data_IF_725357874442
#
_entry.id   IF_725357874442
#
_cell.length_a   1.000
_cell.length_b   1.000
_cell.length_c   1.000
_cell.angle_alpha   90.00
_cell.angle_beta   90.00
_cell.angle_gamma   90.00
#
_symmetry.space_group_name_H-M   'P 1'
#
loop_
_entity.id
_entity.type
_entity.pdbx_description
1 polymer ?
#
# COMPACT_ATOMS: atom_id res chain seq x y z
N UNK A 1 -30.02 1.82 -76.69
CA UNK A 1 -29.63 1.72 -75.28
C UNK A 1 -28.30 1.47 -75.25
N UNK A 2 -26.93 2.14 -75.03
CA UNK A 2 -26.16 0.37 -74.88
C UNK A 2 -25.27 0.43 -73.49
N UNK A 3 -26.09 -0.35 -72.97
CA UNK A 3 -26.02 -1.38 -71.65
C UNK A 3 -24.10 -0.96 -71.60
N UNK A 4 -23.51 -0.29 -70.91
CA UNK A 4 -22.28 -0.02 -70.35
C UNK A 4 -21.64 -1.26 -69.34
N UNK A 5 -21.40 -2.46 -69.79
CA UNK A 5 -20.85 -3.54 -68.77
C UNK A 5 -19.45 -2.77 -68.07
N UNK A 6 -20.15 -3.39 -66.24
CA UNK A 6 -18.77 -2.43 -65.74
C UNK A 6 -17.47 -3.23 -65.98
N UNK A 7 -16.74 -2.40 -66.53
CA UNK A 7 -15.24 -3.10 -66.76
C UNK A 7 -14.50 -3.72 -65.55
N UNK A 8 -14.46 -5.27 -65.67
CA UNK A 8 -14.30 -6.25 -64.31
C UNK A 8 -13.16 -6.05 -64.21
N UNK A 9 -11.91 -5.61 -64.63
CA UNK A 9 -10.55 -5.17 -64.01
C UNK A 9 -10.86 -3.61 -63.40
N UNK A 10 -11.71 -2.80 -63.70
CA UNK A 10 -11.36 -1.78 -62.75
C UNK A 10 -12.27 -1.85 -61.04
N UNK A 11 -12.95 -2.91 -61.44
CA UNK A 11 -13.60 -3.35 -59.83
C UNK A 11 -12.68 -4.22 -59.19
N UNK A 12 -11.90 -4.93 -59.69
CA UNK A 12 -10.83 -5.80 -58.94
C UNK A 12 -9.41 -4.88 -58.83
N UNK A 13 -8.83 -3.80 -59.43
CA UNK A 13 -8.45 -3.26 -59.02
C UNK A 13 -8.53 -2.38 -57.78
N UNK A 14 -9.87 -1.79 -57.45
CA UNK A 14 -10.52 -0.81 -56.55
C UNK A 14 -10.56 -1.90 -55.25
N UNK A 15 -10.71 -3.17 -55.45
CA UNK A 15 -10.58 -4.15 -54.66
C UNK A 15 -9.54 -4.36 -53.81
N UNK A 16 -8.18 -4.54 -54.26
CA UNK A 16 -6.93 -4.49 -54.32
C UNK A 16 -6.60 -3.89 -53.69
N UNK A 17 -7.18 -1.82 -54.17
CA UNK A 17 -6.37 -0.62 -53.46
C UNK A 17 -7.21 -0.74 -52.17
N UNK A 18 -8.62 -0.76 -52.26
CA UNK A 18 -9.25 -1.14 -50.64
C UNK A 18 -8.39 -1.63 -49.54
N UNK A 19 -8.08 -3.60 -50.09
CA UNK A 19 -7.73 -4.09 -49.43
C UNK A 19 -6.25 -3.60 -49.02
N UNK A 20 -5.04 -2.92 -49.80
CA UNK A 20 -4.17 -2.32 -49.14
C UNK A 20 -4.33 -1.14 -48.34
N UNK A 21 -5.06 -0.46 -48.49
CA UNK A 21 -5.67 0.73 -47.57
C UNK A 21 -6.42 0.22 -46.23
N UNK A 22 -7.21 -0.82 -46.29
CA UNK A 22 -7.39 -1.58 -45.13
C UNK A 22 -6.45 -1.57 -44.04
N UNK A 23 -5.38 -2.38 -44.71
CA UNK A 23 -3.98 -2.87 -44.15
C UNK A 23 -3.38 -2.15 -43.67
N UNK A 24 -2.78 -0.76 -44.40
CA UNK A 24 -2.11 0.33 -43.88
C UNK A 24 -2.68 1.01 -42.64
N UNK A 25 -4.26 1.49 -42.32
CA UNK A 25 -4.61 1.90 -41.79
C UNK A 25 -4.79 0.68 -40.28
N UNK A 26 -4.75 -0.74 -40.59
CA UNK A 26 -4.65 -1.33 -39.28
C UNK A 26 -3.02 -1.64 -39.13
N UNK A 27 -2.38 -1.36 -39.60
CA UNK A 27 -0.92 -1.36 -39.02
C UNK A 27 -0.58 -0.01 -38.63
N UNK A 28 -0.99 1.09 -39.39
CA UNK A 28 -1.26 2.35 -38.27
C UNK A 28 -1.75 2.37 -36.92
N UNK A 29 -2.93 1.98 -37.11
CA UNK A 29 -3.42 1.57 -35.46
C UNK A 29 -2.45 0.68 -34.34
N UNK A 30 -2.40 -0.39 -34.80
CA UNK A 30 -1.13 -1.48 -34.16
C UNK A 30 -0.28 -0.79 -33.70
N UNK A 31 0.60 0.05 -34.48
CA UNK A 31 2.06 1.13 -34.33
C UNK A 31 1.29 1.96 -33.26
N UNK A 32 0.24 3.12 -33.69
CA UNK A 32 -0.21 3.57 -32.88
C UNK A 32 -0.54 3.08 -31.22
N UNK A 33 -1.23 1.74 -31.06
CA UNK A 33 -1.01 1.04 -29.75
C UNK A 33 -0.27 0.80 -28.95
N UNK A 34 0.87 0.19 -29.55
CA UNK A 34 2.16 0.20 -29.18
C UNK A 34 2.85 1.29 -28.46
N UNK A 35 3.00 2.54 -29.33
CA UNK A 35 3.17 3.63 -28.91
C UNK A 35 2.67 4.00 -27.84
N UNK A 36 1.40 3.65 -27.72
CA UNK A 36 0.23 4.67 -26.71
C UNK A 36 -0.19 3.34 -25.82
N UNK A 37 0.46 2.29 -25.01
CA UNK A 37 -0.48 1.54 -24.65
C UNK A 37 -1.51 1.83 -23.60
N UNK A 38 -0.98 3.41 -22.79
CA UNK A 38 -2.04 3.52 -21.74
C UNK A 38 -3.49 3.61 -22.49
N UNK A 39 -2.96 4.83 -23.40
CA UNK A 39 -4.45 5.61 -24.68
C UNK A 39 -5.22 4.31 -24.79
N UNK A 40 -4.48 3.27 -25.47
CA UNK A 40 -5.36 1.76 -26.09
C UNK A 40 -6.36 1.35 -24.85
N UNK A 41 -5.79 1.03 -23.73
CA UNK A 41 -5.91 0.33 -22.56
C UNK A 41 -7.36 0.85 -21.98
N UNK A 42 -7.11 2.36 -22.04
CA UNK A 42 -8.10 3.25 -21.60
C UNK A 42 -9.33 3.51 -22.64
N UNK A 43 -9.61 2.72 -23.89
CA UNK A 43 -10.49 2.65 -24.35
C UNK A 43 -11.54 1.31 -24.40
N UNK A 44 -10.72 0.28 -22.88
CA UNK A 44 -11.14 -0.91 -22.53
C UNK A 44 -11.74 -0.53 -20.83
N UNK A 45 -10.71 -0.26 -20.67
CA UNK A 45 -11.38 -0.04 -19.25
C UNK A 45 -10.94 1.41 -18.36
N UNK A 46 -12.06 1.72 -17.49
CA UNK A 46 -11.64 2.53 -16.78
C UNK A 46 -10.40 2.72 -15.76
N UNK A 47 -9.91 4.04 -16.00
CA UNK A 47 -8.78 4.43 -15.18
C UNK A 47 -8.48 3.03 -13.42
N UNK A 48 -9.14 3.37 -12.84
CA UNK A 48 -9.76 2.20 -11.91
C UNK A 48 -9.71 0.64 -11.91
N UNK A 49 -10.19 0.15 -12.94
CA UNK A 49 -10.35 -0.75 -13.05
C UNK A 49 -8.72 -1.01 -13.96
N UNK A 50 -7.97 -0.31 -14.36
CA UNK A 50 -6.44 -0.54 -14.97
C UNK A 50 -6.07 -0.44 -13.53
N UNK A 51 -6.15 0.57 -12.86
CA UNK A 51 -5.31 0.08 -11.37
C UNK A 51 -5.61 -1.05 -10.68
N UNK A 52 -6.45 -1.47 -10.74
CA UNK A 52 -7.02 -2.74 -10.13
C UNK A 52 -6.33 -4.04 -10.39
N UNK A 53 -5.90 -3.62 -11.89
CA UNK A 53 -4.95 -5.04 -12.81
C UNK A 53 -3.47 -5.05 -12.54
N UNK A 54 -3.03 -3.57 -12.53
CA UNK A 54 -1.59 -3.31 -11.85
C UNK A 54 -1.61 -3.77 -10.26
N UNK A 55 -2.72 -3.42 -9.43
CA UNK A 55 -2.79 -4.20 -8.00
C UNK A 55 -2.58 -5.48 -7.84
N UNK A 56 -3.33 -5.84 -8.37
CA UNK A 56 -3.44 -7.49 -8.69
C UNK A 56 -1.70 -7.93 -9.26
N UNK A 57 -1.25 -7.41 -10.12
CA UNK A 57 0.15 -7.78 -10.35
C UNK A 57 0.97 -7.21 -9.71
N UNK A 58 0.66 -6.80 -8.29
CA UNK A 58 2.06 -6.13 -7.38
C UNK A 58 2.02 -4.94 -8.05
N UNK A 59 2.22 -4.06 -8.78
CA UNK A 59 2.36 -2.82 -9.55
C UNK A 59 1.61 -1.99 -8.83
N UNK A 60 2.01 -1.93 -7.30
CA UNK A 60 1.59 -0.89 -6.27
C UNK A 60 1.28 0.63 -6.51
N UNK A 61 3.01 1.25 -7.07
CA UNK A 61 2.98 2.26 -7.33
C UNK A 61 2.37 2.99 -8.54
N UNK A 62 2.28 1.92 -9.35
CA UNK A 62 1.67 2.00 -10.89
C UNK A 62 0.06 2.09 -10.69
N UNK A 63 -0.38 1.29 -9.63
CA UNK A 63 -1.86 1.05 -9.61
C UNK A 63 -2.30 2.56 -8.81
N UNK A 64 -1.36 3.23 -7.76
CA UNK A 64 -1.66 4.11 -7.21
C UNK A 64 -2.04 5.03 -8.44
N UNK A 65 -0.57 5.47 -9.47
CA UNK A 65 -0.86 6.63 -10.06
C UNK A 65 -2.03 6.21 -11.41
N UNK A 66 -2.54 5.28 -11.63
CA UNK A 66 -3.69 4.83 -12.60
C UNK A 66 -5.35 4.69 -11.82
N UNK A 67 -5.35 4.82 -10.49
CA UNK A 67 -6.47 5.20 -9.90
C UNK A 67 -7.30 6.49 -9.82
N UNK A 68 -8.34 6.47 -10.29
CA UNK A 68 -8.99 8.15 -9.98
C UNK A 68 -9.36 7.89 -8.96
N UNK A 69 -10.56 7.32 -8.59
CA UNK A 69 -10.94 6.98 -7.06
C UNK A 69 -9.98 6.90 -5.37
N UNK A 70 -9.79 8.22 -4.36
CA UNK A 70 -9.47 8.78 -3.82
C UNK A 70 -8.51 7.08 -2.59
N UNK A 71 -9.94 6.65 -2.55
CA UNK A 71 -9.82 5.41 -1.31
C UNK A 71 -9.00 4.48 -2.18
N UNK A 72 -8.84 4.02 -3.22
CA UNK A 72 -8.25 3.23 -4.13
C UNK A 72 -6.71 3.33 -3.99
N UNK A 73 -6.60 4.82 -4.51
CA UNK A 73 -5.44 4.96 -4.66
C UNK A 73 -4.81 5.15 -2.91
N UNK A 74 -5.45 5.58 -2.15
CA UNK A 74 -4.68 5.53 -0.55
C UNK A 74 -4.34 3.87 -0.36
N UNK A 75 -5.34 2.98 -0.22
CA UNK A 75 -5.14 1.46 -0.77
C UNK A 75 -4.02 0.99 -1.40
N UNK A 76 -3.37 1.10 -2.17
CA UNK A 76 -2.34 1.36 -3.18
C UNK A 76 -1.23 2.13 -3.22
N UNK A 77 -0.89 3.68 -2.37
CA UNK A 77 0.24 3.79 -1.74
C UNK A 77 0.20 3.23 -0.27
N UNK A 78 -0.86 2.76 0.31
CA UNK A 78 -0.48 1.82 1.61
C UNK A 78 0.15 0.33 1.18
N UNK A 79 -0.27 -0.15 -0.33
CA UNK A 79 0.86 -1.30 -0.44
C UNK A 79 2.00 -1.04 -0.87
N UNK A 80 2.38 -0.06 -1.61
CA UNK A 80 3.75 1.04 -2.13
C UNK A 80 4.75 1.71 -0.68
N UNK A 81 3.93 0.58 0.58
CA UNK A 81 5.05 1.77 1.50
C UNK A 81 5.04 3.25 1.80
N UNK A 82 3.80 4.04 0.42
CA UNK A 82 3.88 5.07 0.88
C UNK A 82 2.78 5.83 2.11
N UNK A 83 2.97 5.51 2.88
CA UNK A 83 2.35 5.49 3.96
C UNK A 83 1.82 7.06 4.49
N UNK A 84 2.62 8.33 3.83
CA UNK A 84 2.24 9.62 4.20
C UNK A 84 0.88 9.91 3.50
N UNK A 85 1.26 9.63 1.97
CA UNK A 85 0.07 9.82 1.20
C UNK A 85 -1.38 9.69 1.25
N UNK A 86 -1.21 7.47 1.46
CA UNK A 86 -1.90 6.73 2.17
C UNK A 86 -2.89 7.30 3.12
N UNK A 87 -2.14 7.73 3.85
CA UNK A 87 -3.14 8.48 5.41
C UNK A 87 -3.58 9.93 5.11
N UNK A 88 -2.97 10.67 4.33
CA UNK A 88 -3.66 11.67 3.16
C UNK A 88 -5.10 11.53 2.62
N UNK A 89 -4.95 10.68 1.71
CA UNK A 89 -6.32 10.24 1.00
C UNK A 89 -7.14 9.35 2.09
N UNK A 90 -6.53 8.74 2.83
CA UNK A 90 -7.79 8.51 3.48
C UNK A 90 -8.16 9.26 4.65
N UNK A 91 -7.55 10.30 5.08
CA UNK A 91 -8.65 11.20 6.08
C UNK A 91 -9.59 12.48 5.21
N UNK A 92 -9.86 11.85 3.54
CA UNK A 92 -10.74 12.29 3.18
C UNK A 92 -12.21 12.04 3.60
N UNK A 93 -12.48 10.15 4.15
CA UNK A 93 -13.34 9.56 4.48
C UNK A 93 -13.06 9.24 6.13
N UNK A 94 -14.77 9.27 6.41
CA UNK A 94 -14.98 9.19 7.72
C UNK A 94 -15.90 7.95 8.41
N UNK A 95 -16.03 6.65 7.10
CA UNK A 95 -16.28 5.47 7.52
C UNK A 95 -15.12 4.21 8.14
N UNK A 96 -15.22 3.60 8.93
CA UNK A 96 -15.11 2.43 9.81
C UNK A 96 -13.67 2.48 8.73
N UNK A 97 -13.40 1.72 7.53
CA UNK A 97 -12.05 0.95 6.84
C UNK A 97 -10.82 2.08 6.62
N UNK A 98 -12.01 3.55 6.44
CA UNK A 98 -10.48 4.39 5.84
C UNK A 98 -10.10 4.98 6.78
N UNK A 99 -11.12 5.39 8.34
CA UNK A 99 -10.24 5.67 9.77
C UNK A 99 -8.96 4.41 10.05
N UNK A 100 -9.43 3.37 9.73
CA UNK A 100 -8.54 2.07 10.08
C UNK A 100 -7.27 2.15 9.19
N UNK A 101 -7.45 2.58 7.81
CA UNK A 101 -6.33 2.61 7.29
C UNK A 101 -5.19 3.82 7.46
N UNK A 102 -6.55 4.74 7.63
CA UNK A 102 -5.55 5.99 8.34
C UNK A 102 -4.48 5.85 9.51
N UNK A 103 -5.06 5.40 10.09
CA UNK A 103 -4.42 5.02 11.80
C UNK A 103 -3.22 3.84 11.55
N UNK A 104 -3.07 2.85 10.51
CA UNK A 104 -2.49 1.57 10.06
C UNK A 104 -1.18 2.53 9.26
N UNK A 105 -1.58 3.56 8.36
CA UNK A 105 -0.58 4.15 7.89
C UNK A 105 0.43 4.99 8.45
N UNK A 106 -0.30 5.98 9.40
CA UNK A 106 0.43 6.49 10.81
C UNK A 106 1.39 6.07 11.48
N UNK A 107 0.87 4.78 11.95
CA UNK A 107 1.62 3.66 12.99
C UNK A 107 2.94 3.34 11.83
N UNK A 108 2.82 2.89 10.59
CA UNK A 108 3.52 2.84 9.69
C UNK A 108 4.58 4.00 9.58
N UNK A 109 3.99 5.02 9.63
CA UNK A 109 5.27 5.95 8.91
C UNK A 109 5.88 6.32 10.64
N UNK A 110 5.68 5.59 12.01
CA UNK A 110 6.30 5.79 12.71
C UNK A 110 5.63 6.70 13.86
N UNK A 111 3.96 7.36 12.82
CA UNK A 111 3.53 8.92 13.50
C UNK A 111 2.98 8.07 14.89
N UNK A 112 3.52 7.43 15.55
CA UNK A 112 2.41 6.30 16.88
C UNK A 112 1.87 7.57 17.40
N UNK A 113 2.08 8.46 18.22
CA UNK A 113 0.47 9.38 19.12
C UNK A 113 -0.24 9.54 18.03
N UNK A 114 -0.53 10.20 17.46
CA UNK A 114 -1.92 10.18 16.46
C UNK A 114 -1.99 9.10 15.64
N UNK A 115 -1.62 8.34 15.61
CA UNK A 115 -2.28 6.34 15.67
C UNK A 115 -2.52 5.94 16.58
N UNK A 116 -2.49 5.99 17.83
CA UNK A 116 -2.90 6.00 18.76
C UNK A 116 -4.56 6.39 19.12
N UNK A 117 -4.25 7.56 19.04
CA UNK A 117 -5.53 8.49 19.39
C UNK A 117 -6.35 7.86 18.08
N UNK A 118 -6.05 8.09 17.16
CA UNK A 118 -7.06 7.31 15.91
C UNK A 118 -8.15 5.98 16.42
N UNK A 119 -7.28 5.13 16.74
CA UNK A 119 -7.52 4.01 17.02
C UNK A 119 -8.30 4.06 18.10
N UNK A 120 -7.76 4.52 19.19
CA UNK A 120 -9.07 5.23 20.26
C UNK A 120 -10.30 5.34 20.11
N UNK A 121 -10.10 6.64 19.24
CA UNK A 121 -11.35 7.36 18.48
C UNK A 121 -12.40 6.29 17.67
N UNK A 122 -11.89 5.69 17.01
CA UNK A 122 -12.49 4.33 16.28
C UNK A 122 -13.04 3.62 17.49
N UNK A 123 -12.46 3.10 18.33
CA UNK A 123 -13.02 2.42 18.85
C UNK A 123 -14.52 2.89 19.94
N UNK A 124 -14.00 3.82 20.05
CA UNK A 124 -15.34 4.95 21.17
C UNK A 124 -16.57 5.07 19.78
N UNK A 125 -16.21 4.88 18.77
CA UNK A 125 -17.37 4.91 17.54
C UNK A 125 -17.59 3.62 17.24
N UNK A 126 -16.85 2.30 17.05
CA UNK A 126 -17.55 1.27 17.27
C UNK A 126 -16.71 0.13 18.19
N UNK A 127 -17.89 0.49 19.39
CA UNK A 127 -17.10 -0.20 20.16
C UNK A 127 -17.00 -1.71 20.56
N UNK A 128 -17.91 -2.56 19.36
CA UNK A 128 -17.43 -3.88 18.74
C UNK A 128 -16.29 -4.34 18.10
N UNK A 129 -15.64 -3.31 17.92
CA UNK A 129 -14.22 -3.81 16.85
C UNK A 129 -12.83 -4.01 18.52
N UNK A 130 -13.54 -5.09 19.36
CA UNK A 130 -12.66 -5.14 20.44
C UNK A 130 -11.10 -5.22 19.75
N UNK A 131 -11.07 -6.20 18.84
CA UNK A 131 -9.66 -6.64 17.91
C UNK A 131 -8.74 -5.04 17.67
N UNK A 132 -9.16 -3.97 17.92
CA UNK A 132 -8.24 -2.58 17.89
C UNK A 132 -7.67 -2.30 19.56
N UNK A 133 -7.96 -3.18 20.08
CA UNK A 133 -7.24 -3.02 21.46
C UNK A 133 -5.68 -3.13 21.45
N UNK A 134 -5.74 -4.66 20.79
CA UNK A 134 -4.49 -4.65 20.57
C UNK A 134 -4.03 -3.94 19.57
N UNK A 135 -3.99 -3.21 18.86
CA UNK A 135 -3.49 -2.41 17.83
C UNK A 135 -2.92 -0.67 18.92
N UNK A 136 -4.23 -0.84 19.87
CA UNK A 136 -4.03 0.50 21.13
C UNK A 136 -2.33 0.30 21.68
N UNK A 137 -2.72 -1.09 22.24
CA UNK A 137 -1.62 -1.70 23.04
C UNK A 137 -0.19 -1.86 22.33
N UNK A 138 -0.24 -2.58 20.58
CA UNK A 138 1.00 -2.39 20.64
C UNK A 138 1.74 -0.79 20.25
N UNK A 139 0.53 -0.19 19.43
CA UNK A 139 1.34 1.33 19.12
C UNK A 139 1.56 2.00 20.79
N UNK A 140 1.18 1.73 22.23
CA UNK A 140 1.25 2.23 22.84
C UNK A 140 2.78 1.72 23.44
N UNK A 141 2.80 0.90 23.27
CA UNK A 141 4.17 -0.03 23.66
C UNK A 141 5.40 0.44 22.98
N UNK A 142 5.02 0.31 21.58
CA UNK A 142 5.83 1.94 20.71
C UNK A 142 6.44 3.01 21.20
N UNK A 143 5.72 3.48 21.88
CA UNK A 143 5.90 5.37 22.46
C UNK A 143 6.39 5.43 23.56
N UNK A 144 6.19 3.45 24.27
CA UNK A 144 6.88 3.80 25.76
C UNK A 144 8.18 3.52 25.45
N UNK A 145 8.47 2.17 24.21
CA UNK A 145 9.70 2.02 23.91
C UNK A 145 11.11 3.34 24.00
N UNK A 146 10.26 4.11 22.59
CA UNK A 146 11.20 5.02 22.29
C UNK A 146 11.17 5.95 23.26
N UNK A 147 10.71 6.36 24.63
CA UNK A 147 10.51 7.55 25.56
C UNK A 147 11.47 6.88 26.48
N UNK A 148 11.60 5.89 26.89
CA UNK A 148 12.54 4.56 27.42
C UNK A 148 14.02 5.11 26.82
N UNK A 149 14.20 4.83 25.60
CA UNK A 149 15.32 5.15 24.91
C UNK A 149 15.74 6.54 24.83
N UNK A 150 15.00 7.64 24.78
CA UNK A 150 15.11 9.00 24.36
C UNK A 150 16.22 9.49 25.99
N UNK A 151 15.14 9.15 27.34
CA UNK A 151 15.50 9.13 28.58
C UNK A 151 16.82 8.37 28.90
N UNK A 152 17.31 7.32 28.59
CA UNK A 152 18.86 6.46 28.64
C UNK A 152 19.54 7.47 28.11
N UNK A 153 19.34 8.26 27.08
CA UNK A 153 20.76 8.46 26.23
C UNK A 153 21.04 9.47 26.63
N UNK A 154 19.67 10.62 27.68
CA UNK A 154 19.95 11.76 28.26
C UNK A 154 20.61 11.71 29.36
N UNK A 155 20.65 10.44 30.49
CA UNK A 155 20.87 9.82 31.32
C UNK A 155 22.81 9.69 31.04
N UNK A 156 23.18 9.15 30.39
CA UNK A 156 24.37 9.25 29.60
C UNK A 156 25.52 10.16 29.18
N UNK A 157 24.54 11.02 28.85
CA UNK A 157 25.03 12.79 28.26
C UNK A 157 25.45 13.10 29.37
N UNK A 158 25.06 13.20 30.65
CA UNK A 158 25.27 14.16 31.57
C UNK A 158 27.19 13.90 32.05
N UNK A 159 28.15 13.51 30.68
CA UNK A 159 29.38 13.53 30.78
C UNK A 159 29.84 13.94 29.52
N UNK A 160 29.88 14.53 28.39
CA UNK A 160 30.37 15.25 27.66
C UNK A 160 29.93 16.52 26.72
N UNK A 161 30.40 17.52 26.42
CA UNK A 161 29.61 18.51 25.33
C UNK A 161 29.85 18.23 23.98
N UNK A 162 28.77 18.92 23.18
CA UNK A 162 28.48 19.22 22.06
C UNK A 162 29.57 18.43 20.80
N UNK A 163 28.67 17.79 19.76
CA UNK A 163 28.94 18.30 18.04
C UNK A 163 27.95 18.27 17.77
N UNK A 164 27.03 19.51 16.73
CA UNK A 164 26.42 19.24 15.88
C UNK A 164 26.87 19.12 14.67
N UNK A 165 26.38 18.24 13.31
CA UNK A 165 25.91 18.65 12.40
C UNK A 165 25.59 17.18 12.00
N UNK A 166 24.70 17.06 10.74
CA UNK A 166 24.11 17.32 9.75
C UNK A 166 22.61 16.36 10.11
N UNK A 167 21.69 16.89 9.09
CA UNK A 167 20.90 16.17 8.53
C UNK A 167 21.05 15.42 6.90
N UNK A 168 20.49 14.89 6.43
CA UNK A 168 20.41 13.42 5.80
C UNK A 168 20.94 13.34 4.89
N UNK A 169 22.17 12.67 4.44
CA UNK A 169 22.22 11.96 2.98
C UNK A 169 23.03 10.48 3.30
N UNK A 170 21.97 9.20 2.72
CA UNK A 170 22.89 8.23 2.05
C UNK A 170 22.14 7.45 1.83
N UNK A 171 21.85 6.86 0.20
CA UNK A 171 22.83 7.27 -1.08
C UNK A 171 21.71 6.16 -1.79
N UNK A 172 22.04 6.96 -3.38
CA UNK A 172 21.19 6.09 -4.35
C UNK A 172 21.95 4.56 -4.44
N UNK A 173 20.94 3.67 -4.92
CA UNK A 173 21.10 2.79 -5.58
C UNK A 173 22.22 1.56 -4.97
N UNK A 174 21.29 0.67 -4.56
CA UNK A 174 21.29 -0.71 -4.64
C UNK A 174 20.25 -2.02 -4.63
N UNK A 175 20.74 -2.81 -5.59
CA UNK A 175 19.62 -4.25 -6.13
C UNK A 175 18.39 -4.42 -5.50
N UNK A 176 17.01 -4.36 -6.08
CA UNK A 176 16.26 -4.91 -5.91
C UNK A 176 15.90 -6.12 -6.68
N UNK A 177 16.57 -7.12 -5.79
CA UNK A 177 16.20 -8.58 -6.12
C UNK A 177 14.66 -8.76 -5.86
N UNK A 178 14.48 -9.22 -7.31
CA UNK A 178 12.69 -9.43 -7.19
C UNK A 178 12.70 -11.33 -6.20
N UNK A 179 11.53 -11.05 -5.57
CA UNK A 179 11.12 -11.70 -4.88
C UNK A 179 9.55 -12.61 -5.77
N UNK A 180 9.95 -13.92 -6.21
CA UNK A 180 8.67 -14.26 -6.44
C UNK A 180 7.59 -14.58 -5.50
N UNK A 181 6.53 -14.31 -6.77
CA UNK A 181 5.13 -13.59 -6.25
C UNK A 181 4.83 -15.42 -6.14
N UNK A 182 4.58 -16.14 -4.55
CA UNK A 182 3.58 -16.76 -4.05
C UNK A 182 2.45 -16.46 -4.64
N UNK A 183 1.35 -16.99 -5.16
CA UNK A 183 -0.19 -16.27 -5.54
C UNK A 183 -0.91 -16.00 -4.80
N UNK A 184 -0.76 -14.84 -4.50
CA UNK A 184 -1.76 -14.07 -3.11
C UNK A 184 -3.58 -14.54 -3.74
N UNK A 185 -4.28 -15.61 -2.95
CA UNK A 185 -5.36 -15.67 -3.06
C UNK A 185 -6.22 -14.71 -3.06
N UNK A 186 -7.41 -14.37 -3.42
CA UNK A 186 -7.77 -13.09 -3.76
C UNK A 186 -8.46 -12.29 -2.68
N UNK A 187 -7.72 -11.81 -1.58
CA UNK A 187 -8.40 -11.17 -0.43
C UNK A 187 -9.03 -10.13 -0.73
N UNK A 188 -10.65 -9.09 -0.42
CA UNK A 188 -11.16 -8.29 -0.44
C UNK A 188 -10.55 -7.25 0.39
N UNK A 189 -10.95 -5.63 -0.17
CA UNK A 189 -10.51 -4.70 0.87
C UNK A 189 -10.60 -4.80 1.96
N UNK A 190 -12.04 -5.38 2.72
CA UNK A 190 -12.24 -5.63 3.86
C UNK A 190 -11.06 -6.37 4.40
N UNK A 191 -11.29 -7.59 3.45
CA UNK A 191 -10.02 -8.49 4.37
C UNK A 191 -8.46 -7.87 4.34
N UNK A 192 -8.13 -7.69 3.83
CA UNK A 192 -7.11 -6.63 3.59
C UNK A 192 -6.58 -6.14 5.01
N UNK A 193 -7.67 -5.14 5.38
CA UNK A 193 -8.08 -4.56 6.59
C UNK A 193 -8.21 -5.10 7.71
N UNK A 194 -9.08 -6.31 7.32
CA UNK A 194 -9.18 -6.97 8.94
C UNK A 194 -7.78 -8.00 8.93
N UNK A 195 -7.19 -8.64 7.89
CA UNK A 195 -6.32 -9.64 7.89
C UNK A 195 -5.12 -9.62 9.17
N UNK A 196 -4.81 -10.70 9.53
CA UNK A 196 -3.65 -11.49 10.26
C UNK A 196 -2.31 -11.19 8.96
N UNK A 197 -3.15 -11.21 7.43
CA UNK A 197 -1.92 -11.45 6.86
C UNK A 197 -1.38 -9.63 6.41
N UNK A 198 -2.10 -8.44 7.07
CA UNK A 198 -1.75 -7.26 7.09
C UNK A 198 0.05 -7.13 7.91
N UNK A 199 -0.74 -8.10 9.32
CA UNK A 199 0.26 -8.14 10.56
C UNK A 199 1.69 -9.13 10.11
N UNK A 200 1.43 -9.68 9.03
CA UNK A 200 2.12 -10.80 7.71
C UNK A 200 3.15 -9.84 6.93
N UNK A 201 2.64 -8.49 6.34
CA UNK A 201 3.25 -7.70 5.07
C UNK A 201 3.81 -6.70 6.45
N UNK A 202 3.39 -6.30 7.57
CA UNK A 202 4.20 -5.70 8.92
C UNK A 202 5.03 -6.53 9.36
N UNK A 203 5.15 -7.75 9.57
CA UNK A 203 6.65 -8.71 9.87
C UNK A 203 7.19 -9.20 8.38
N UNK A 204 6.89 -8.89 7.31
CA UNK A 204 7.86 -8.68 6.10
C UNK A 204 8.65 -7.39 6.29
N UNK A 205 8.19 -6.50 6.53
CA UNK A 205 8.75 -4.98 6.26
C UNK A 205 10.39 -5.10 8.48
N UNK A 206 9.55 -5.88 8.81
CA UNK A 206 10.30 -5.59 10.47
C UNK A 206 12.03 -6.22 10.24
N UNK A 207 12.85 -6.68 9.10
CA UNK A 207 13.44 -6.89 8.49
C UNK A 207 14.96 -5.82 8.41
N UNK A 208 14.34 -4.07 8.53
CA UNK A 208 14.87 -3.02 8.14
C UNK A 208 15.64 -2.49 9.75
N UNK A 209 15.05 -3.05 10.66
CA UNK A 209 14.75 -2.30 12.37
C UNK A 209 14.54 -3.30 13.37
N UNK A 210 15.64 -4.67 13.41
CA UNK A 210 14.80 -5.59 14.50
C UNK A 210 14.70 -5.07 16.16
N UNK A 211 15.74 -4.13 16.15
CA UNK A 211 15.45 -3.86 17.64
C UNK A 211 14.11 -3.63 18.47
N UNK A 212 13.47 -2.88 17.38
CA UNK A 212 12.51 -1.94 18.26
C UNK A 212 10.99 -3.49 17.96
N UNK A 213 11.03 -3.92 17.58
CA UNK A 213 10.22 -5.29 17.54
C UNK A 213 10.33 -6.30 18.04
N UNK A 214 11.77 -6.58 18.69
CA UNK A 214 11.90 -7.37 19.55
C UNK A 214 11.54 -6.87 20.80
N UNK A 215 11.89 -5.89 21.00
CA UNK A 215 11.97 -5.31 22.69
C UNK A 215 10.17 -5.07 22.51
N UNK A 216 9.04 -5.11 21.47
CA UNK A 216 7.84 -4.96 21.84
C UNK A 216 7.36 -6.22 22.12
N UNK A 217 8.19 -7.32 21.14
CA UNK A 217 7.84 -8.69 21.54
C UNK A 217 7.92 -9.22 22.90
N UNK A 218 9.08 -8.83 23.28
CA UNK A 218 9.81 -8.85 24.91
C UNK A 218 8.29 -8.52 25.59
N UNK A 219 8.13 -7.10 25.29
CA UNK A 219 7.53 -6.53 26.70
C UNK A 219 6.22 -7.28 26.62
N UNK A 220 5.61 -7.44 25.65
CA UNK A 220 4.52 -8.02 25.55
C UNK A 220 4.56 -9.76 25.62
N UNK A 221 5.61 -10.15 26.08
CA UNK A 221 5.84 -11.70 26.42
C UNK A 221 5.81 -11.36 27.82
N UNK A 222 6.43 -10.20 28.14
CA UNK A 222 6.67 -10.07 29.96
C UNK A 222 5.30 -9.56 30.71
N UNK A 223 4.32 -9.28 30.01
CA UNK A 223 2.99 -8.66 30.84
C UNK A 223 2.06 -9.76 30.48
N UNK A 224 2.16 -10.67 29.77
CA UNK A 224 1.67 -11.81 29.59
C UNK A 224 1.87 -12.73 30.42
N UNK A 225 3.53 -12.84 30.97
CA UNK A 225 3.83 -13.64 32.04
C UNK A 225 3.89 -13.33 33.60
N UNK A 226 3.52 -11.66 33.78
CA UNK A 226 2.71 -11.30 34.67
C UNK A 226 1.38 -11.58 34.93
N UNK A 227 0.62 -11.44 34.16
CA UNK A 227 -0.75 -11.36 34.06
C UNK A 227 -1.19 -12.88 34.53
N UNK A 228 -0.45 -13.98 33.97
CA UNK A 228 -0.15 -15.05 33.74
C UNK A 228 0.37 -15.57 35.82
N UNK A 229 1.31 -14.99 36.21
CA UNK A 229 1.42 -15.34 37.90
C UNK A 229 0.52 -14.44 38.46
N UNK A 230 -0.58 -13.15 38.23
CA UNK A 230 -1.35 -12.81 39.28
C UNK A 230 -2.27 -13.57 38.77
N UNK A 231 -3.03 -14.49 38.27
CA UNK A 231 -4.22 -15.26 38.10
C UNK A 231 -3.81 -16.87 38.97
N UNK A 232 -2.70 -17.12 39.28
CA UNK A 232 -2.27 -17.91 39.74
C UNK A 232 -2.56 -17.93 40.68
N UNK A 233 -1.77 -16.40 41.99
CA UNK A 233 -2.06 -15.90 42.89
C UNK A 233 -3.61 -15.52 43.67
N UNK A 234 -4.50 -15.26 43.12
CA UNK A 234 -5.77 -15.45 43.53
C UNK A 234 -6.57 -16.50 43.36
N UNK A 235 -6.07 -17.45 42.80
CA UNK A 235 -6.72 -18.79 42.86
C UNK A 235 -5.89 -19.80 44.34
N UNK A 236 -5.53 -19.18 44.97
CA UNK A 236 -4.73 -19.98 46.07
C UNK A 236 -5.42 -19.00 47.41
#
# INVERSE_FOLDING_TARGET
>A
MVELRPNSGYAAYLKKKRKKIALLCLVSFLCWALVYPTKFIHLWLTPDQYGQVLFKLGYYQQSAAAYETPYRKALAYYASEDFSKSASLFSQYNDFNALLGRANALAHERNYVPAVRLYRDILTRYPERRELQTNIDIVQALIDANTQMSESQLAEQGDSSSSQQDGPQSSEGDDRQFFETQPVEQLSAEQLLQNPSLTEMWMRQVQKDPSGFLQVKFYMQLERQNQGEASKEEQQ
#
